data_IF_674765219784
#
_entry.id   IF_674765219784
#
_cell.length_a   1.000
_cell.length_b   1.000
_cell.length_c   1.000
_cell.angle_alpha   90.00
_cell.angle_beta   90.00
_cell.angle_gamma   90.00
#
_symmetry.space_group_name_H-M   'P 1'
#
loop_
_entity.id
_entity.type
_entity.pdbx_description
1 polymer ?
#
# COMPACT_ATOMS: atom_id res chain seq x y z
N UNK A 1 -40.86 -15.20 26.32
CA UNK A 1 -40.88 -15.59 25.01
C UNK A 1 -40.94 -14.17 23.97
N UNK A 2 -41.78 -12.99 24.42
CA UNK A 2 -42.03 -11.30 23.89
C UNK A 2 -40.81 -11.30 23.95
N UNK A 3 -40.27 -11.07 24.81
CA UNK A 3 -38.92 -10.08 24.95
C UNK A 3 -37.59 -10.91 24.31
N UNK A 4 -37.50 -11.96 24.49
CA UNK A 4 -36.34 -12.84 24.16
C UNK A 4 -36.46 -12.86 22.78
N UNK A 5 -37.79 -12.62 21.40
CA UNK A 5 -37.75 -12.43 20.10
C UNK A 5 -37.10 -10.84 19.84
N UNK A 6 -37.72 -10.08 20.60
CA UNK A 6 -37.37 -8.76 20.42
C UNK A 6 -35.89 -8.39 20.21
N UNK A 7 -35.45 -8.80 21.49
CA UNK A 7 -33.92 -8.59 21.91
C UNK A 7 -33.08 -9.76 20.11
N UNK A 8 -33.94 -10.60 19.78
CA UNK A 8 -32.81 -11.36 18.54
C UNK A 8 -33.26 -10.48 17.66
N UNK A 9 -34.56 -9.94 17.01
CA UNK A 9 -34.27 -9.04 15.89
C UNK A 9 -34.00 -7.89 16.28
N UNK A 10 -33.61 -7.17 17.49
CA UNK A 10 -33.00 -6.05 17.28
C UNK A 10 -30.69 -6.61 17.12
N UNK A 11 -30.75 -7.73 17.72
CA UNK A 11 -29.17 -7.98 17.64
C UNK A 11 -28.84 -8.22 16.19
N UNK A 12 -30.07 -8.82 15.44
CA UNK A 12 -29.80 -9.55 13.97
C UNK A 12 -29.41 -7.94 12.93
N UNK A 13 -30.54 -7.28 13.35
CA UNK A 13 -30.68 -5.63 12.89
C UNK A 13 -29.50 -5.00 13.13
N UNK A 14 -28.43 -4.65 13.86
CA UNK A 14 -27.27 -4.41 14.47
C UNK A 14 -26.03 -4.71 13.87
N UNK A 15 -25.83 -6.34 13.67
CA UNK A 15 -25.42 -7.46 12.47
C UNK A 15 -24.59 -6.79 11.36
N UNK A 16 -26.21 -6.39 10.57
CA UNK A 16 -26.38 -6.00 9.56
C UNK A 16 -25.48 -4.92 9.17
N UNK A 17 -25.23 -3.73 10.26
CA UNK A 17 -24.34 -2.69 9.62
C UNK A 17 -23.19 -2.32 9.52
N UNK A 18 -22.26 -4.12 9.71
CA UNK A 18 -20.86 -4.67 9.17
C UNK A 18 -20.68 -3.52 8.12
N UNK A 19 -21.06 -3.57 7.20
CA UNK A 19 -20.78 -3.55 5.66
C UNK A 19 -21.52 -1.48 5.55
N UNK A 20 -21.67 -1.47 5.97
CA UNK A 20 -22.68 0.09 6.13
C UNK A 20 -21.19 1.27 6.19
N UNK A 21 -20.05 0.70 5.84
CA UNK A 21 -18.90 1.96 5.64
C UNK A 21 -19.65 2.99 4.60
N UNK A 22 -19.28 4.08 4.75
CA UNK A 22 -19.12 5.20 3.80
C UNK A 22 -18.51 4.50 2.19
N UNK A 23 -19.25 4.97 1.16
CA UNK A 23 -18.10 5.12 0.45
C UNK A 23 -16.76 5.34 0.49
N UNK A 24 -15.79 4.29 -0.06
CA UNK A 24 -14.20 4.76 0.26
C UNK A 24 -14.47 5.35 -1.09
N UNK A 25 -14.97 7.01 -0.99
CA UNK A 25 -14.60 7.42 -2.63
C UNK A 25 -13.44 8.13 -2.07
N UNK A 26 -12.03 7.32 -2.41
CA UNK A 26 -10.63 7.13 -2.28
C UNK A 26 -10.67 8.53 -3.29
N UNK A 27 -9.98 9.56 -2.68
CA UNK A 27 -9.92 10.87 -3.50
C UNK A 27 -9.44 11.00 -4.95
N UNK A 28 -10.01 11.72 -5.87
CA UNK A 28 -9.50 11.62 -7.31
C UNK A 28 -8.35 11.13 -7.32
N UNK A 29 -8.06 10.33 -8.33
CA UNK A 29 -6.41 8.88 -8.28
C UNK A 29 -5.64 10.58 -8.33
N UNK A 30 -4.84 10.56 -7.52
CA UNK A 30 -3.45 10.96 -7.20
C UNK A 30 -2.46 10.66 -8.22
N UNK A 31 -2.27 11.62 -8.99
CA UNK A 31 -1.37 11.00 -10.20
C UNK A 31 0.12 10.73 -9.29
N UNK A 32 0.38 9.48 -9.49
CA UNK A 32 1.96 9.01 -8.65
C UNK A 32 2.76 9.47 -9.37
N UNK A 33 3.98 10.74 -8.22
CA UNK A 33 4.87 11.27 -9.29
C UNK A 33 6.00 10.03 -9.27
N UNK A 34 6.58 10.33 -10.56
CA UNK A 34 7.91 9.14 -10.87
C UNK A 34 8.39 8.69 -9.61
N UNK A 35 8.56 7.66 -9.28
CA UNK A 35 9.46 6.93 -8.37
C UNK A 35 10.77 7.75 -7.74
N UNK A 36 12.07 8.00 -8.82
CA UNK A 36 12.66 8.81 -8.67
C UNK A 36 12.59 10.03 -7.88
N UNK A 37 11.58 11.20 -7.81
CA UNK A 37 11.75 12.25 -7.81
C UNK A 37 11.99 11.93 -6.10
N UNK A 38 11.72 10.58 -5.43
CA UNK A 38 11.95 10.64 -3.93
C UNK A 38 11.12 11.30 -2.59
N UNK A 39 11.24 11.27 -1.71
CA UNK A 39 10.17 11.94 -0.91
C UNK A 39 10.77 13.35 -0.39
N UNK A 40 10.09 13.84 0.13
CA UNK A 40 10.31 15.55 1.10
C UNK A 40 10.74 15.31 2.51
N UNK A 41 10.70 14.08 2.84
CA UNK A 41 11.16 13.92 4.44
C UNK A 41 12.58 12.77 4.17
N UNK A 42 13.60 13.46 4.35
CA UNK A 42 14.90 12.52 4.22
C UNK A 42 14.88 12.10 5.85
N UNK A 43 15.63 10.79 5.66
CA UNK A 43 15.77 9.88 4.96
C UNK A 43 15.71 8.40 5.01
N UNK A 44 15.28 8.05 6.69
CA UNK A 44 15.07 6.65 7.00
C UNK A 44 15.02 5.33 6.34
N UNK A 45 14.46 5.85 4.64
CA UNK A 45 14.23 4.62 4.03
C UNK A 45 14.54 4.95 2.39
N UNK A 46 15.79 6.21 2.13
CA UNK A 46 15.90 6.21 1.00
C UNK A 46 17.74 5.64 1.18
N UNK A 47 18.25 4.97 0.22
CA UNK A 47 19.86 4.22 -0.30
C UNK A 47 20.40 4.94 0.08
N UNK A 48 21.59 5.27 1.22
CA UNK A 48 22.42 5.89 1.69
C UNK A 48 23.35 6.35 0.19
N UNK A 49 23.67 7.71 0.20
CA UNK A 49 23.99 8.26 -1.36
C UNK A 49 23.09 8.19 -2.55
N UNK A 50 21.96 8.03 -2.36
CA UNK A 50 21.16 8.03 -3.44
C UNK A 50 20.48 9.18 -3.37
N UNK A 51 20.76 10.12 -4.68
CA UNK A 51 19.78 12.01 -4.68
C UNK A 51 18.46 11.70 -4.95
N UNK A 52 17.18 11.78 -4.46
CA UNK A 52 15.84 12.57 -5.15
C UNK A 52 16.34 13.47 -6.08
N UNK A 53 15.86 12.90 -7.23
CA UNK A 53 15.19 13.12 -8.66
C UNK A 53 16.53 12.30 -9.41
N UNK A 54 17.53 11.59 -9.37
CA UNK A 54 18.14 10.88 -9.90
C UNK A 54 18.00 9.53 -10.99
N UNK A 55 17.14 9.94 -11.41
CA UNK A 55 16.98 8.53 -12.32
C UNK A 55 17.27 7.58 -12.82
N UNK A 56 18.92 7.76 -12.86
CA UNK A 56 19.84 6.96 -13.27
C UNK A 56 20.44 6.13 -12.40
N UNK A 57 20.35 6.98 -11.37
CA UNK A 57 21.22 5.97 -10.03
C UNK A 57 19.76 5.19 -9.49
N UNK A 58 18.59 5.82 -9.20
CA UNK A 58 17.58 5.13 -9.15
C UNK A 58 17.32 3.87 -9.57
N UNK A 59 17.38 3.67 -11.30
CA UNK A 59 16.93 2.82 -12.10
C UNK A 59 18.09 1.79 -12.06
N UNK A 60 19.66 1.75 -11.54
CA UNK A 60 20.79 1.29 -11.18
C UNK A 60 20.70 0.14 -10.04
N UNK A 61 20.36 1.01 -9.03
CA UNK A 61 19.70 0.52 -7.89
C UNK A 61 18.82 -0.93 -8.16
N UNK A 62 17.40 -0.23 -8.98
CA UNK A 62 16.35 -1.42 -8.62
C UNK A 62 16.65 -2.32 -10.04
N UNK A 63 17.52 -2.17 -10.64
CA UNK A 63 18.15 -3.69 -11.24
C UNK A 63 19.33 -4.48 -10.24
N UNK A 64 19.71 -3.96 -9.70
CA UNK A 64 20.81 -4.67 -8.60
C UNK A 64 19.93 -5.57 -8.07
N UNK A 65 18.76 -4.41 -7.41
CA UNK A 65 17.49 -5.31 -6.35
C UNK A 65 17.03 -6.31 -7.16
N UNK A 66 15.98 -6.06 -8.19
CA UNK A 66 14.86 -6.76 -9.08
C UNK A 66 15.66 -7.82 -9.86
N UNK A 67 16.59 -7.26 -10.26
CA UNK A 67 17.37 -8.86 -11.62
C UNK A 67 18.55 -9.77 -10.28
N UNK A 68 19.93 -8.61 -10.16
CA UNK A 68 20.81 -9.78 -9.58
C UNK A 68 20.06 -10.17 -8.09
N UNK A 69 19.42 -9.83 -6.94
CA UNK A 69 19.13 -9.94 -5.44
C UNK A 69 17.44 -11.08 -5.11
N UNK A 70 16.34 -10.18 -5.89
CA UNK A 70 15.16 -11.50 -5.59
C UNK A 70 14.85 -12.29 -7.26
N UNK A 71 15.48 -12.25 -8.35
CA UNK A 71 15.52 -12.89 -8.80
C UNK A 71 16.49 -14.33 -8.96
N UNK A 72 15.87 -15.41 -8.46
CA UNK A 72 16.43 -16.45 -8.13
C UNK A 72 17.01 -17.45 -9.41
N UNK A 73 15.88 -17.29 -10.88
CA UNK A 73 15.75 -17.69 -11.92
C UNK A 73 17.72 -16.80 -12.74
N UNK A 74 17.79 -15.87 -12.17
CA UNK A 74 19.36 -15.20 -12.36
C UNK A 74 20.68 -16.20 -11.45
N UNK A 75 20.10 -16.93 -10.59
CA UNK A 75 20.88 -17.48 -9.48
C UNK A 75 21.33 -18.93 -10.11
N UNK A 76 20.68 -19.35 -11.50
CA UNK A 76 20.82 -20.69 -11.79
C UNK A 76 21.74 -21.21 -12.77
N UNK A 77 23.27 -21.51 -12.47
CA UNK A 77 24.09 -21.72 -13.16
C UNK A 77 23.52 -22.03 -14.72
#
# INVERSE_FOLDING_TARGET
MRSTFILSVAAAALALTACAEREQTGGSIKSDVAPYAGTTKQPPFMAVGWKPGDRNAWESQMKVRTVNGQNEYVKVP
#
